data_IF_187921892920
#
_entry.id   IF_187921892920
#
_cell.length_a   1.000
_cell.length_b   1.000
_cell.length_c   1.000
_cell.angle_alpha   90.00
_cell.angle_beta   90.00
_cell.angle_gamma   90.00
#
_symmetry.space_group_name_H-M   'P 1'
#
loop_
_entity.id
_entity.type
_entity.pdbx_description
1 polymer ?
#
# COMPACT_ATOMS: atom_id res chain seq x y z
N UNK A 1 10.01 -6.18 -14.36
CA UNK A 1 8.28 -6.35 -15.34
C UNK A 1 7.77 -6.45 -14.05
N UNK A 2 6.62 -5.72 -13.48
CA UNK A 2 5.56 -6.33 -12.59
C UNK A 2 4.64 -6.96 -13.60
N UNK A 3 4.19 -8.41 -13.03
CA UNK A 3 3.18 -8.96 -14.11
C UNK A 3 1.32 -8.36 -13.60
N UNK A 4 0.90 -8.12 -14.79
CA UNK A 4 -0.29 -7.41 -14.25
C UNK A 4 -1.04 -8.83 -13.93
N UNK A 5 -1.41 -8.62 -12.68
CA UNK A 5 -2.63 -9.55 -12.70
C UNK A 5 -4.01 -9.28 -12.98
N UNK A 6 -4.38 -10.34 -13.96
CA UNK A 6 -6.18 -9.84 -14.35
C UNK A 6 -6.81 -10.43 -13.37
N UNK A 7 -6.30 -10.65 -12.38
CA UNK A 7 -7.10 -11.38 -11.31
C UNK A 7 -8.17 -10.20 -10.43
N UNK A 8 -9.14 -9.99 -10.10
CA UNK A 8 -9.99 -9.38 -9.20
C UNK A 8 -9.29 -9.77 -8.25
N UNK A 9 -9.34 -9.13 -7.05
CA UNK A 9 -8.90 -9.38 -5.35
C UNK A 9 -9.46 -8.08 -4.96
N UNK A 10 -9.90 -8.44 -3.25
CA UNK A 10 -10.02 -7.63 -2.42
C UNK A 10 -8.75 -6.89 -1.90
N UNK A 11 -8.65 -5.95 -2.60
CA UNK A 11 -7.65 -4.30 -2.59
C UNK A 11 -7.33 -3.94 -1.48
N UNK A 12 -6.49 -3.93 -0.38
CA UNK A 12 -6.72 -2.93 0.75
C UNK A 12 -5.90 -1.91 0.45
N UNK A 13 -6.25 -0.84 1.27
CA UNK A 13 -5.44 0.37 1.02
C UNK A 13 -4.11 0.89 1.61
N UNK A 14 -3.42 1.18 0.91
CA UNK A 14 -1.62 1.42 1.29
C UNK A 14 -1.87 1.86 2.84
N UNK A 15 -1.11 1.22 3.57
CA UNK A 15 -1.10 2.39 4.67
C UNK A 15 -0.06 3.27 4.69
N UNK A 16 -0.30 4.16 5.54
CA UNK A 16 0.65 5.48 5.87
C UNK A 16 1.16 5.90 7.50
N UNK A 17 1.78 6.78 7.61
CA UNK A 17 2.56 7.07 8.43
C UNK A 17 1.31 7.86 9.49
N UNK A 18 0.47 8.74 8.82
CA UNK A 18 -0.76 9.07 9.12
C UNK A 18 -1.94 7.88 9.45
N UNK A 19 -2.19 7.30 8.62
CA UNK A 19 -3.08 6.43 8.26
C UNK A 19 -2.06 4.27 8.93
N UNK A 20 -1.90 4.39 9.80
CA UNK A 20 -1.46 3.01 10.07
C UNK A 20 -2.31 1.74 9.66
N UNK A 21 -3.56 1.91 9.65
CA UNK A 21 -4.77 0.89 9.78
C UNK A 21 -5.02 0.61 7.93
N UNK A 22 -4.93 0.13 7.45
CA UNK A 22 -5.20 -0.77 5.73
C UNK A 22 -6.88 -0.59 5.71
N UNK A 23 -7.45 0.29 5.04
CA UNK A 23 -9.04 0.15 4.64
C UNK A 23 -8.99 -0.59 3.55
N UNK A 24 -10.54 -1.47 3.09
CA UNK A 24 -10.78 -1.90 2.12
C UNK A 24 -11.31 -1.03 0.81
N UNK A 25 -10.47 -1.18 -0.07
CA UNK A 25 -10.74 -0.54 -1.24
C UNK A 25 -11.94 -1.33 -2.51
N UNK A 26 -12.27 -2.07 -1.70
CA UNK A 26 -13.09 -3.43 -2.32
C UNK A 26 -12.16 -4.52 -3.13
N UNK A 27 -13.01 -4.63 -4.52
CA UNK A 27 -12.36 -5.84 -5.55
C UNK A 27 -11.77 -4.93 -6.45
N UNK A 28 -10.65 -4.96 -6.78
CA UNK A 28 -10.53 -4.27 -8.02
C UNK A 28 -9.32 -4.91 -8.75
N UNK A 29 -10.04 -5.46 -10.18
CA UNK A 29 -9.11 -5.99 -11.21
C UNK A 29 -8.36 -4.97 -12.12
N UNK A 30 -7.23 -5.94 -12.45
CA UNK A 30 -5.90 -5.49 -13.14
C UNK A 30 -5.25 -4.55 -12.09
N UNK A 31 -4.72 -4.82 -10.80
CA UNK A 31 -4.04 -3.97 -9.69
C UNK A 31 -2.24 -3.96 -10.35
N UNK A 32 -2.12 -3.08 -10.31
CA UNK A 32 -0.60 -2.46 -10.71
C UNK A 32 -0.51 -0.74 -10.13
N UNK A 33 -0.13 -1.31 -8.35
CA UNK A 33 0.03 -0.19 -7.96
C UNK A 33 1.50 -0.67 -7.01
N UNK A 34 2.81 -0.10 -7.01
CA UNK A 34 3.80 -0.19 -6.16
C UNK A 34 3.07 0.13 -4.42
N UNK A 35 2.81 -0.68 -3.26
CA UNK A 35 2.27 -0.57 -2.12
C UNK A 35 3.96 -0.60 -1.35
N UNK A 36 3.88 -0.01 0.03
CA UNK A 36 4.72 -1.01 0.47
C UNK A 36 4.73 -1.84 1.40
N UNK A 37 5.12 -3.03 1.37
CA UNK A 37 5.37 -4.24 1.82
C UNK A 37 5.02 -4.00 3.24
N UNK A 38 4.35 -5.09 3.87
CA UNK A 38 4.24 -5.46 5.34
C UNK A 38 5.35 -5.44 6.28
N UNK A 39 6.08 -4.75 7.03
CA UNK A 39 5.31 -3.79 7.95
C UNK A 39 5.65 -2.62 7.52
N UNK A 40 6.31 -2.09 6.71
CA UNK A 40 6.41 -0.69 6.33
C UNK A 40 5.06 0.21 6.29
N UNK A 41 5.22 1.28 5.96
CA UNK A 41 4.33 2.23 5.89
C UNK A 41 4.75 3.53 4.75
N UNK A 42 3.67 3.87 4.19
CA UNK A 42 4.11 4.75 3.23
C UNK A 42 4.54 6.71 4.05
N UNK A 43 5.68 7.14 3.85
CA UNK A 43 5.16 8.73 4.76
C UNK A 43 4.58 9.46 3.64
N UNK A 44 3.63 10.16 3.35
CA UNK A 44 3.26 11.04 2.10
C UNK A 44 4.20 11.96 1.72
N UNK A 45 4.85 12.92 2.63
CA UNK A 45 6.01 13.94 2.42
C UNK A 45 6.89 13.73 1.47
N UNK A 46 7.23 12.34 1.30
CA UNK A 46 8.97 11.87 1.47
C UNK A 46 8.57 10.80 0.10
N UNK A 47 7.22 10.56 0.19
CA UNK A 47 7.08 9.22 -1.00
C UNK A 47 7.90 8.41 -0.75
N UNK A 48 8.90 7.92 0.47
CA UNK A 48 9.09 6.61 0.56
C UNK A 48 8.65 5.62 1.74
N UNK A 49 8.98 4.43 2.14
CA UNK A 49 8.29 3.69 2.84
C UNK A 49 9.16 3.26 3.91
N UNK A 50 8.50 3.30 5.39
CA UNK A 50 9.53 3.65 6.71
C UNK A 50 9.00 2.36 6.92
N UNK A 51 9.20 1.79 8.54
CA UNK A 51 8.98 1.10 9.12
C UNK A 51 7.98 2.40 10.40
N UNK A 52 6.93 1.49 11.07
CA UNK A 52 6.29 2.40 11.49
C UNK A 52 6.41 3.82 12.54
N UNK A 53 7.76 2.47 13.58
CA UNK A 53 8.16 3.63 14.50
C UNK A 53 9.59 4.47 13.77
N UNK A 54 9.63 4.57 12.52
CA UNK A 54 10.74 5.36 11.69
C UNK A 54 10.04 6.30 11.34
N UNK A 55 8.68 6.65 11.38
CA UNK A 55 7.34 7.82 11.03
C UNK A 55 8.38 9.13 11.22
N UNK A 56 8.63 9.94 10.51
CA UNK A 56 9.42 10.93 10.94
C UNK A 56 8.03 12.14 11.27
#
# INVERSE_FOLDING_TARGET
MHRLNSECRPTPSQRTCDEPVATSMGIICDWSRCDCDFPFVLHPASGYCFAYEDCP
#
